data_IF_502220698268
#
_entry.id   IF_502220698268
#
_cell.length_a   1.000
_cell.length_b   1.000
_cell.length_c   1.000
_cell.angle_alpha   90.00
_cell.angle_beta   90.00
_cell.angle_gamma   90.00
#
_symmetry.space_group_name_H-M   'P 1'
#
loop_
_entity.id
_entity.type
_entity.pdbx_description
1 polymer ?
#
# COMPACT_ATOMS: atom_id res chain seq x y z
N UNK A 1 28.33 7.78 -47.29
CA UNK A 1 27.74 8.59 -46.89
C UNK A 1 25.92 7.69 -47.00
N UNK A 2 26.53 6.67 -46.12
CA UNK A 2 25.31 5.50 -45.82
C UNK A 2 24.80 5.32 -44.16
N UNK A 3 25.93 5.33 -43.43
CA UNK A 3 26.00 4.61 -41.77
C UNK A 3 24.91 5.31 -40.97
N UNK A 4 24.70 7.15 -41.43
CA UNK A 4 24.51 8.02 -40.49
C UNK A 4 22.76 7.73 -40.17
N UNK A 5 22.17 7.28 -41.05
CA UNK A 5 20.88 7.22 -41.37
C UNK A 5 20.15 6.15 -40.19
N UNK A 6 21.09 4.82 -39.81
CA UNK A 6 20.73 3.82 -38.87
C UNK A 6 20.77 4.19 -37.18
N UNK A 7 21.40 5.48 -36.71
CA UNK A 7 21.42 5.38 -35.46
C UNK A 7 20.67 6.68 -34.84
N UNK A 8 19.41 7.33 -35.53
CA UNK A 8 18.24 8.50 -35.24
C UNK A 8 16.99 6.88 -34.62
N UNK A 9 17.07 5.83 -34.68
CA UNK A 9 15.68 4.91 -34.11
C UNK A 9 15.76 4.28 -32.61
N UNK A 10 17.11 4.23 -32.25
CA UNK A 10 17.05 3.89 -31.03
C UNK A 10 16.74 5.00 -29.50
N UNK A 11 16.44 5.98 -30.22
CA UNK A 11 16.07 7.16 -29.01
C UNK A 11 14.85 6.96 -28.48
N UNK A 12 14.12 6.20 -29.27
CA UNK A 12 12.30 6.24 -28.29
C UNK A 12 11.87 5.20 -27.58
N UNK A 13 12.68 4.37 -27.01
CA UNK A 13 12.31 4.15 -25.54
C UNK A 13 12.01 4.70 -24.64
N UNK A 14 10.36 5.51 -24.68
CA UNK A 14 10.15 6.14 -23.49
C UNK A 14 9.95 5.58 -21.98
N UNK A 15 10.83 4.54 -21.63
CA UNK A 15 11.06 4.12 -20.02
C UNK A 15 11.20 5.35 -19.16
N UNK A 16 10.38 6.12 -18.62
CA UNK A 16 10.29 6.79 -17.66
C UNK A 16 10.63 5.94 -16.45
N UNK A 17 11.65 5.86 -15.68
CA UNK A 17 11.97 5.45 -14.47
C UNK A 17 10.71 5.99 -13.54
N UNK A 18 10.15 5.28 -13.07
CA UNK A 18 9.20 6.28 -12.00
C UNK A 18 10.48 6.21 -10.70
N UNK A 19 10.37 7.73 -10.67
CA UNK A 19 11.08 8.75 -10.23
C UNK A 19 10.64 8.59 -8.51
N UNK A 20 12.00 8.45 -7.44
CA UNK A 20 11.36 8.54 -6.48
C UNK A 20 10.38 8.90 -5.70
N UNK A 21 9.54 8.31 -4.69
CA UNK A 21 8.80 9.11 -4.47
C UNK A 21 8.66 10.25 -3.12
N UNK A 22 8.51 11.38 -3.75
CA UNK A 22 8.92 12.29 -2.59
C UNK A 22 7.75 12.94 -1.77
N UNK A 23 8.13 12.90 -0.22
CA UNK A 23 7.33 13.11 0.32
C UNK A 23 7.28 14.37 0.58
N UNK A 24 6.00 15.23 1.04
CA UNK A 24 5.93 16.10 1.86
C UNK A 24 7.17 16.99 2.67
N UNK A 25 7.52 18.24 2.66
CA UNK A 25 8.94 18.58 3.34
C UNK A 25 8.69 18.38 4.63
N UNK A 26 7.63 18.56 5.31
CA UNK A 26 6.45 19.21 6.45
C UNK A 26 6.43 17.21 7.25
N UNK A 27 6.94 16.04 5.83
CA UNK A 27 7.38 15.03 6.37
C UNK A 27 8.28 14.22 6.68
N UNK A 28 9.31 14.53 7.22
CA UNK A 28 10.79 15.10 7.05
C UNK A 28 11.03 13.98 8.26
N UNK A 29 10.14 14.54 9.87
CA UNK A 29 10.37 13.52 11.01
C UNK A 29 9.00 12.88 10.87
N UNK A 30 8.39 12.31 10.73
CA UNK A 30 6.86 11.70 11.01
C UNK A 30 6.92 10.48 12.16
N UNK A 31 5.91 10.56 12.71
CA UNK A 31 5.38 10.14 13.90
C UNK A 31 4.25 9.27 13.35
N UNK A 32 4.27 7.77 13.50
CA UNK A 32 3.35 6.83 12.64
C UNK A 32 2.28 6.22 14.34
N UNK A 33 1.08 6.83 14.08
CA UNK A 33 -0.29 6.74 15.14
C UNK A 33 -0.44 5.69 14.38
N UNK A 34 -0.79 4.29 14.64
CA UNK A 34 -1.41 3.45 14.45
C UNK A 34 -2.20 2.33 14.81
N UNK A 35 -3.36 2.09 14.85
CA UNK A 35 -4.47 1.02 15.67
C UNK A 35 -3.43 -0.31 16.06
N UNK A 36 -2.42 -0.83 15.14
CA UNK A 36 -1.70 -2.26 15.21
C UNK A 36 -0.26 -1.34 14.75
N UNK A 37 0.68 -1.63 15.51
CA UNK A 37 1.69 -1.53 15.07
C UNK A 37 2.53 -2.79 14.52
N UNK A 38 2.04 -4.11 14.47
CA UNK A 38 2.30 -5.31 14.04
C UNK A 38 1.83 -5.79 12.70
N UNK A 39 0.73 -5.53 12.37
CA UNK A 39 -0.17 -5.44 11.14
C UNK A 39 0.90 -5.70 9.59
N UNK A 40 0.36 -6.19 8.39
CA UNK A 40 1.18 -6.00 7.21
C UNK A 40 1.09 -4.88 6.42
N UNK A 41 0.22 -3.88 6.60
CA UNK A 41 0.11 -2.71 6.53
C UNK A 41 1.03 -1.71 6.81
N UNK A 42 1.04 -1.40 8.49
CA UNK A 42 2.46 -1.03 9.18
C UNK A 42 3.26 -1.05 9.02
N UNK A 43 3.80 -2.47 9.37
CA UNK A 43 4.76 -2.65 8.40
C UNK A 43 5.71 -2.27 7.47
N UNK A 44 4.65 -2.45 6.44
CA UNK A 44 5.22 -2.47 4.65
C UNK A 44 5.54 -0.67 4.87
N UNK A 45 4.98 0.42 5.23
CA UNK A 45 4.14 1.59 5.39
C UNK A 45 5.44 2.27 6.10
N UNK A 46 5.86 1.45 7.16
CA UNK A 46 7.34 2.05 7.74
C UNK A 46 8.58 2.36 6.83
N UNK A 47 8.52 0.92 6.28
CA UNK A 47 9.96 0.09 4.90
C UNK A 47 9.74 1.44 3.66
N UNK A 48 8.31 1.70 3.23
CA UNK A 48 8.54 2.69 2.27
C UNK A 48 8.44 3.99 2.53
N UNK A 49 8.35 4.43 3.99
CA UNK A 49 8.74 5.84 4.46
C UNK A 49 9.92 6.20 4.33
N UNK A 50 10.53 5.14 5.11
CA UNK A 50 12.72 5.30 5.54
C UNK A 50 13.19 4.93 3.96
N UNK A 51 12.37 4.09 3.12
CA UNK A 51 13.38 4.15 1.55
C UNK A 51 12.93 5.32 1.06
N UNK A 52 11.74 6.45 1.04
CA UNK A 52 11.25 7.92 0.77
C UNK A 52 12.32 8.75 1.43
N UNK A 53 13.22 8.66 2.60
CA UNK A 53 13.75 9.37 3.17
C UNK A 53 13.23 9.88 4.48
N UNK A 54 12.45 9.43 5.08
CA UNK A 54 11.58 9.74 5.83
C UNK A 54 11.76 9.19 7.31
N UNK A 55 12.26 10.26 8.04
CA UNK A 55 13.06 9.83 9.17
C UNK A 55 11.77 9.22 10.29
N UNK A 56 11.84 8.39 10.53
CA UNK A 56 10.47 7.83 11.39
C UNK A 56 11.16 8.18 13.28
N UNK A 57 10.21 8.83 13.76
CA UNK A 57 10.79 9.14 15.32
C UNK A 57 9.58 7.86 16.24
N UNK A 58 10.38 8.25 17.23
CA UNK A 58 8.81 7.35 18.10
C UNK A 58 7.66 7.60 19.06
N UNK A 59 8.37 9.09 18.64
CA UNK A 59 7.05 10.14 19.80
C UNK A 59 6.36 11.41 18.90
N UNK A 60 5.30 11.80 19.19
CA UNK A 60 4.48 12.81 18.79
C UNK A 60 5.15 14.12 18.89
N UNK A 61 6.14 14.05 20.18
CA UNK A 61 6.65 15.43 20.54
C UNK A 61 7.70 15.87 19.17
N UNK A 62 8.25 14.65 18.72
CA UNK A 62 10.12 15.15 18.00
C UNK A 62 9.56 15.03 16.31
N UNK A 63 8.34 14.73 16.29
CA UNK A 63 7.51 14.68 14.62
C UNK A 63 7.25 16.12 14.57
N UNK A 64 7.27 16.72 13.22
CA UNK A 64 6.80 17.55 12.05
C UNK A 64 5.91 17.06 11.54
N UNK A 65 5.60 15.74 11.46
CA UNK A 65 4.05 15.25 10.70
C UNK A 65 3.72 14.09 11.86
N UNK A 66 2.44 14.31 11.90
CA UNK A 66 1.75 12.77 12.11
C UNK A 66 0.94 12.48 11.62
N UNK A 67 1.10 11.00 10.66
CA UNK A 67 0.15 10.08 9.74
C UNK A 67 -0.24 9.08 10.93
N UNK A 68 -1.67 8.99 11.06
CA UNK A 68 -2.58 8.58 11.86
C UNK A 68 -3.47 7.56 11.17
N UNK A 69 -3.12 6.42 11.53
CA UNK A 69 -3.83 4.57 11.06
C UNK A 69 -4.94 4.75 12.15
N UNK A 70 -6.35 4.78 11.61
CA UNK A 70 -7.33 4.93 12.49
C UNK A 70 -8.15 3.44 12.47
N UNK A 71 -8.03 2.90 10.68
CA UNK A 71 -8.34 1.61 10.53
C UNK A 71 -7.48 0.89 9.84
N UNK A 72 -6.92 -0.55 10.34
CA UNK A 72 -6.24 -1.53 9.49
C UNK A 72 -6.76 -2.78 9.79
N UNK A 73 -7.75 -2.92 9.22
CA UNK A 73 -7.94 -4.31 8.94
C UNK A 73 -8.64 -5.24 7.32
N UNK A 74 -8.38 -6.65 7.57
CA UNK A 74 -8.36 -7.36 6.31
C UNK A 74 -9.12 -8.43 7.15
N UNK A 75 -9.78 -9.13 6.20
CA UNK A 75 -10.48 -10.26 5.87
C UNK A 75 -10.75 -11.01 5.02
N UNK A 76 -11.73 -12.01 4.68
CA UNK A 76 -12.25 -12.92 3.37
C UNK A 76 -13.59 -13.14 3.64
N UNK A 77 -14.42 -12.53 2.65
CA UNK A 77 -15.68 -13.07 2.43
C UNK A 77 -15.80 -13.83 1.33
N UNK A 78 -16.93 -14.68 1.46
CA UNK A 78 -17.47 -15.58 -0.06
C UNK A 78 -18.26 -14.80 -0.84
N UNK A 79 -17.66 -15.20 -2.00
CA UNK A 79 -18.50 -14.06 -3.29
C UNK A 79 -18.97 -15.53 -3.79
N UNK A 80 -18.81 -16.57 -3.73
CA UNK A 80 -19.87 -17.65 -5.11
C UNK A 80 -19.79 -18.89 -3.90
N UNK A 81 -21.11 -19.92 -4.03
CA UNK A 81 -21.63 -20.64 -4.00
C UNK A 81 -21.35 -21.79 -4.86
N UNK A 82 -21.31 -23.24 -4.88
CA UNK A 82 -21.46 -23.98 -5.46
C UNK A 82 -23.29 -24.63 -5.52
N UNK A 83 -24.15 -25.03 -6.43
CA UNK A 83 -25.13 -25.49 -6.21
C UNK A 83 -25.56 -26.37 -4.71
N UNK A 84 -24.41 -27.09 -4.14
CA UNK A 84 -24.37 -28.17 -3.07
C UNK A 84 -24.35 -26.57 -1.86
N UNK A 85 -24.49 -25.45 -2.05
CA UNK A 85 -23.92 -24.39 -1.00
C UNK A 85 -22.81 -24.44 -0.03
N UNK A 86 -21.56 -25.07 -0.90
CA UNK A 86 -20.21 -24.75 -0.58
C UNK A 86 -19.81 -23.33 -1.12
N UNK A 87 -18.87 -23.03 -0.84
CA UNK A 87 -18.01 -21.80 -0.69
C UNK A 87 -16.85 -22.19 -2.08
N UNK A 88 -17.00 -21.37 -3.61
CA UNK A 88 -16.31 -21.50 -4.48
C UNK A 88 -14.91 -20.49 -4.67
N UNK A 89 -15.73 -19.11 -4.36
CA UNK A 89 -14.65 -18.16 -4.74
C UNK A 89 -14.43 -17.12 -3.52
N UNK A 90 -13.83 -16.83 -2.93
CA UNK A 90 -13.76 -16.22 -2.40
C UNK A 90 -12.61 -14.67 -1.95
N UNK A 91 -13.49 -13.47 -1.84
CA UNK A 91 -12.75 -12.26 -1.75
C UNK A 91 -11.47 -12.07 -0.42
N UNK A 92 -10.56 -11.73 -0.62
CA UNK A 92 -9.93 -10.94 0.23
C UNK A 92 -9.94 -9.62 0.38
N UNK A 93 -10.31 -8.70 1.05
CA UNK A 93 -10.11 -7.21 1.80
C UNK A 93 -8.85 -6.79 2.02
N UNK A 94 -8.52 -5.81 2.06
CA UNK A 94 -7.80 -5.16 2.94
C UNK A 94 -8.21 -3.56 3.27
N UNK A 95 -8.41 -2.87 3.96
CA UNK A 95 -9.14 -1.48 4.48
C UNK A 95 -8.21 -0.47 5.47
N UNK A 96 -7.50 0.18 4.65
CA UNK A 96 -7.13 1.18 5.93
C UNK A 96 -8.01 2.69 5.84
N UNK A 97 -7.83 3.52 7.13
CA UNK A 97 -8.22 4.82 7.59
C UNK A 97 -7.23 5.37 7.64
N UNK A 98 -6.96 6.48 7.14
CA UNK A 98 -5.47 7.19 7.51
C UNK A 98 -5.95 9.10 8.00
N UNK A 99 -4.85 9.40 8.11
CA UNK A 99 -4.96 11.16 7.70
C UNK A 99 -3.36 11.57 8.26
N UNK A 100 -3.00 13.07 7.62
CA UNK A 100 -1.63 13.53 8.06
C UNK A 100 -1.84 14.97 8.21
N UNK A 101 -0.88 15.12 9.49
CA UNK A 101 -1.45 16.55 10.08
C UNK A 101 -0.04 17.37 10.03
N UNK A 102 0.82 18.39 9.74
CA UNK A 102 2.07 19.05 10.57
C UNK A 102 1.66 19.80 11.41
N UNK A 103 2.01 19.74 12.45
CA UNK A 103 1.43 20.69 13.86
C UNK A 103 -0.25 20.90 13.73
N UNK A 104 -0.14 22.56 13.33
CA UNK A 104 -1.77 22.75 13.27
C UNK A 104 -2.85 22.33 12.22
N UNK A 105 -2.33 22.15 11.13
CA UNK A 105 -2.10 22.05 9.82
C UNK A 105 -2.40 20.65 8.97
N UNK A 106 -4.19 20.45 8.81
CA UNK A 106 -3.92 18.91 8.23
C UNK A 106 -3.29 18.91 6.91
N UNK A 107 -2.89 18.20 6.89
CA UNK A 107 -2.24 18.02 5.12
C UNK A 107 -3.10 16.93 4.28
N UNK A 108 -3.37 16.25 5.05
CA UNK A 108 -4.62 15.25 4.38
C UNK A 108 -5.82 14.72 5.35
N UNK A 109 -6.70 14.91 5.18
CA UNK A 109 -7.95 14.83 6.06
C UNK A 109 -8.44 13.17 5.69
N UNK A 110 -9.15 12.39 6.80
CA UNK A 110 -9.06 11.05 7.10
C UNK A 110 -9.74 10.98 5.09
N UNK A 111 -8.94 9.91 4.94
CA UNK A 111 -9.07 8.81 3.26
C UNK A 111 -9.34 7.40 4.14
N UNK A 112 -10.11 7.36 3.36
CA UNK A 112 -10.45 5.32 3.29
C UNK A 112 -9.89 4.72 2.42
N UNK A 113 -9.09 3.79 1.98
CA UNK A 113 -8.63 3.01 0.73
C UNK A 113 -9.18 1.38 1.37
N UNK A 114 -9.58 0.81 0.01
CA UNK A 114 -9.62 -0.73 0.17
C UNK A 114 -9.30 -0.97 -1.00
N UNK A 115 -8.27 -2.18 -1.18
CA UNK A 115 -8.14 -2.83 -1.96
C UNK A 115 -8.49 -4.52 -1.78
N UNK A 116 -8.78 -5.45 -2.94
CA UNK A 116 -9.65 -6.45 -3.05
C UNK A 116 -8.85 -7.41 -3.96
N UNK A 117 -8.89 -8.84 -3.69
CA UNK A 117 -8.52 -9.74 -4.04
C UNK A 117 -9.05 -11.18 -4.46
N UNK A 118 -9.77 -11.84 -5.85
CA UNK A 118 -10.65 -12.75 -5.37
C UNK A 118 -9.41 -14.35 -5.67
N UNK A 119 -9.86 -15.28 -5.15
CA UNK A 119 -9.14 -16.70 -5.28
C UNK A 119 -10.59 -17.73 -5.46
N UNK A 120 -10.38 -18.76 -6.03
CA UNK A 120 -11.18 -19.83 -6.34
C UNK A 120 -10.69 -20.73 -5.02
N UNK A 121 -11.59 -21.37 -4.37
CA UNK A 121 -11.35 -21.94 -3.31
C UNK A 121 -11.55 -23.60 -3.56
N UNK A 122 -10.93 -24.70 -3.55
CA UNK A 122 -10.80 -25.75 -3.59
C UNK A 122 -11.07 -26.37 -2.40
N UNK A 123 -12.00 -27.32 -1.82
CA UNK A 123 -12.07 -28.21 -0.46
C UNK A 123 -11.06 -29.38 -0.52
N UNK A 124 -9.98 -29.81 -1.66
CA UNK A 124 -9.30 -30.70 -1.57
C UNK A 124 -7.63 -30.00 -1.14
N UNK A 125 -7.46 -29.01 -1.35
CA UNK A 125 -6.37 -27.90 -1.20
C UNK A 125 -5.88 -27.28 -0.06
N UNK A 126 -6.99 -27.27 1.14
CA UNK A 126 -6.65 -26.60 2.10
C UNK A 126 -5.57 -26.19 2.34
N UNK A 127 -4.56 -27.09 2.76
CA UNK A 127 -3.21 -26.04 3.26
C UNK A 127 -2.71 -25.05 2.24
N UNK A 128 -2.61 -25.40 0.82
CA UNK A 128 -2.62 -24.11 -0.30
C UNK A 128 -3.23 -23.35 -0.26
N UNK A 129 -4.64 -23.00 0.37
CA UNK A 129 -5.09 -22.16 0.27
C UNK A 129 -5.26 -21.13 1.18
N UNK A 130 -4.55 -21.61 2.68
CA UNK A 130 -3.94 -20.66 3.57
C UNK A 130 -2.64 -19.96 3.34
N UNK A 131 -2.31 -20.65 2.46
CA UNK A 131 -0.49 -19.73 1.66
C UNK A 131 -0.98 -18.63 0.84
N UNK A 132 -2.02 -19.31 -0.05
CA UNK A 132 -2.44 -18.58 -0.82
C UNK A 132 -3.10 -17.32 -0.29
N UNK A 133 -4.19 -17.16 0.74
CA UNK A 133 -4.63 -16.34 1.26
C UNK A 133 -3.54 -15.17 2.02
N UNK A 134 -2.33 -15.88 2.67
CA UNK A 134 -1.58 -14.73 3.04
C UNK A 134 -1.02 -14.40 2.54
N UNK A 135 -0.89 -14.64 1.35
CA UNK A 135 0.25 -13.88 0.03
C UNK A 135 -0.35 -13.19 -0.67
N UNK A 136 -1.77 -13.66 -0.42
CA UNK A 136 -2.49 -11.81 -1.60
C UNK A 136 -2.74 -11.25 -0.14
N UNK A 137 -3.18 -11.43 1.27
CA UNK A 137 -2.78 -10.26 2.19
C UNK A 137 -1.70 -9.44 1.75
N UNK A 138 -0.33 -9.75 2.14
CA UNK A 138 0.79 -9.44 1.40
C UNK A 138 0.82 -8.48 0.64
N UNK A 139 0.10 -9.30 -1.00
CA UNK A 139 0.25 -8.74 -2.02
C UNK A 139 -0.76 -7.17 -1.58
N UNK A 140 -1.80 -7.29 -1.12
CA UNK A 140 -2.69 -6.02 -0.78
C UNK A 140 -2.27 -4.68 0.04
N UNK A 141 -1.70 -5.55 0.89
CA UNK A 141 -0.74 -4.41 2.06
C UNK A 141 0.22 -3.83 1.14
N UNK A 142 0.79 -4.31 0.26
CA UNK A 142 2.10 -3.46 -0.38
C UNK A 142 1.35 -2.39 -1.34
N UNK A 143 -0.01 -3.28 -2.37
CA UNK A 143 -0.49 -1.76 -3.19
C UNK A 143 -1.20 -0.80 -2.52
N UNK A 144 -1.97 -1.47 -1.35
CA UNK A 144 -2.45 -0.16 -0.49
C UNK A 144 -1.41 0.74 0.25
N UNK A 145 -0.34 0.51 0.66
CA UNK A 145 1.12 1.67 1.11
C UNK A 145 1.92 2.30 -0.13
N UNK A 146 1.52 1.68 -1.28
CA UNK A 146 1.83 2.45 -2.34
C UNK A 146 0.68 3.81 -2.71
N UNK A 147 -0.46 2.83 -2.86
CA UNK A 147 -1.59 3.91 -2.86
C UNK A 147 -1.64 4.75 -1.97
N UNK A 148 -1.55 5.22 -0.76
CA UNK A 148 -1.34 5.87 0.59
C UNK A 148 -0.15 6.67 0.04
N UNK A 149 0.93 6.39 0.07
CA UNK A 149 2.34 6.98 -0.30
C UNK A 149 2.01 8.02 -1.73
N UNK A 150 1.19 7.36 -2.51
CA UNK A 150 1.13 8.85 -3.79
C UNK A 150 -0.10 9.72 -3.17
N UNK A 151 -0.96 9.17 -2.96
CA UNK A 151 -1.84 10.44 -2.18
C UNK A 151 -1.45 11.53 -1.18
N UNK A 152 -0.53 11.08 0.05
CA UNK A 152 0.21 11.63 0.61
C UNK A 152 1.21 12.55 -0.29
N UNK A 153 2.11 12.06 -1.29
CA UNK A 153 3.28 12.70 -1.53
C UNK A 153 2.59 13.72 -3.34
N UNK A 154 1.13 13.88 -3.50
CA UNK A 154 0.18 14.77 -4.19
C UNK A 154 0.17 15.95 -3.60
N UNK A 155 0.15 16.01 -2.19
CA UNK A 155 -0.22 17.59 -1.50
C UNK A 155 1.11 18.58 -1.40
#
# INVERSE_FOLDING_TARGET
VLPILGAALLAGCGFHLQGALTMPAAMQRTYVDAVDNYSLFHRELRLRLEDAGVELVDTPAEATAILSIKTDDTGQRVLSVSARNVPTEYEVYYTVRYSVTAGEKTLLDFQDVTETRDYTYDETLVLGKAKEEAVLREALARDLVRIVLKQIASQ
#
